data_IF_406329712175
#
_entry.id   IF_406329712175
#
_cell.length_a   1.000
_cell.length_b   1.000
_cell.length_c   1.000
_cell.angle_alpha   90.00
_cell.angle_beta   90.00
_cell.angle_gamma   90.00
#
_symmetry.space_group_name_H-M   'P 1'
#
loop_
_entity.id
_entity.type
_entity.pdbx_description
1 polymer ?
#
# COMPACT_ATOMS: atom_id res chain seq x y z
N UNK A 1 -18.60 1.13 -13.68
CA UNK A 1 -18.67 0.90 -14.80
C UNK A 1 -17.87 0.17 -15.52
N UNK A 2 -16.94 -0.91 -14.65
CA UNK A 2 -15.98 -1.35 -15.13
C UNK A 2 -16.04 -3.07 -14.51
N UNK A 3 -17.55 -3.28 -13.56
CA UNK A 3 -17.81 -4.28 -13.03
C UNK A 3 -17.59 -4.52 -11.61
N UNK A 4 -16.98 -3.77 -11.03
CA UNK A 4 -16.34 -3.26 -9.68
C UNK A 4 -17.79 -2.65 -8.66
N UNK A 5 -17.87 -3.56 -7.16
CA UNK A 5 -18.53 -2.99 -6.63
C UNK A 5 -18.71 -1.45 -6.17
N UNK A 6 -18.18 -0.46 -6.85
CA UNK A 6 -18.41 1.05 -6.67
C UNK A 6 -18.01 1.40 -5.07
N UNK A 7 -17.06 0.55 -4.24
CA UNK A 7 -17.23 0.52 -2.97
C UNK A 7 -15.92 2.22 -2.46
N UNK A 8 -16.09 3.07 -1.77
CA UNK A 8 -15.04 3.91 -1.68
C UNK A 8 -14.04 3.76 -0.65
N UNK A 9 -13.21 4.49 -0.37
CA UNK A 9 -11.93 4.91 0.30
C UNK A 9 -11.82 4.20 1.70
N UNK A 10 -13.14 4.44 2.72
CA UNK A 10 -13.56 3.64 3.68
C UNK A 10 -13.99 2.12 3.80
N UNK A 11 -14.62 1.73 2.79
CA UNK A 11 -14.73 0.04 2.51
C UNK A 11 -13.27 -0.38 2.65
N UNK A 12 -12.64 -0.08 1.41
CA UNK A 12 -11.12 -0.50 1.16
C UNK A 12 -10.53 -0.90 2.38
N UNK A 13 -10.56 0.35 3.55
CA UNK A 13 -9.45 1.11 4.86
C UNK A 13 -10.37 -0.01 5.94
N UNK A 14 -11.66 -0.42 5.86
CA UNK A 14 -12.13 -1.53 6.55
C UNK A 14 -11.94 -3.11 6.04
N UNK A 15 -12.14 -3.01 5.12
CA UNK A 15 -11.52 -4.32 4.45
C UNK A 15 -9.76 -5.07 4.73
N UNK A 16 -9.12 -3.97 4.73
CA UNK A 16 -7.25 -4.04 4.91
C UNK A 16 -7.33 -4.29 6.49
N UNK A 17 -8.23 -3.26 7.46
CA UNK A 17 -7.94 -4.05 9.08
C UNK A 17 -8.34 -5.22 8.78
N UNK A 18 -9.70 -5.58 8.65
CA UNK A 18 -9.75 -7.51 9.11
C UNK A 18 -9.20 -7.87 8.31
N UNK A 19 -8.41 -7.96 6.68
CA UNK A 19 -6.88 -8.91 6.43
C UNK A 19 -6.04 -8.75 6.73
N UNK A 20 -5.41 -7.54 7.94
CA UNK A 20 -4.68 -7.22 8.48
C UNK A 20 -4.31 -8.09 9.69
N UNK A 21 -5.88 -8.17 10.32
CA UNK A 21 -5.93 -8.68 11.48
C UNK A 21 -5.55 -10.44 11.20
N UNK A 22 -5.57 -11.08 9.90
CA UNK A 22 -5.10 -12.11 9.62
C UNK A 22 -3.69 -12.52 8.99
N UNK A 23 -3.21 -11.64 8.19
CA UNK A 23 -2.01 -11.62 7.24
C UNK A 23 -2.01 -10.63 6.74
N UNK A 24 -0.68 -9.51 7.32
CA UNK A 24 -0.15 -8.39 6.94
C UNK A 24 0.55 -8.32 5.50
N UNK A 25 1.05 -9.55 5.33
CA UNK A 25 1.51 -10.08 3.85
C UNK A 25 0.26 -9.54 2.74
N UNK A 26 -0.69 -10.30 3.11
CA UNK A 26 -1.66 -10.46 1.87
C UNK A 26 -2.76 -9.08 2.21
N UNK A 27 -1.90 -8.37 3.14
CA UNK A 27 -3.21 -7.33 3.49
C UNK A 27 -2.01 -6.09 2.53
N UNK A 28 -0.74 -6.01 2.27
CA UNK A 28 0.04 -5.31 1.78
C UNK A 28 -0.04 -5.90 0.42
N UNK A 29 -0.59 -7.05 -0.15
CA UNK A 29 -0.76 -7.02 -1.56
C UNK A 29 -1.75 -6.58 -1.95
N UNK A 30 -3.06 -6.57 -1.08
CA UNK A 30 -4.26 -6.12 -1.66
C UNK A 30 -4.39 -4.75 -1.36
N UNK A 31 -3.66 -3.76 -0.60
CA UNK A 31 -3.19 -2.42 -0.90
C UNK A 31 -2.42 -1.82 -1.85
N UNK A 32 -1.70 -2.99 -2.31
CA UNK A 32 -1.03 -2.34 -3.78
C UNK A 32 -2.18 -2.55 -5.12
N UNK A 33 -2.58 -3.49 -4.93
CA UNK A 33 -3.47 -4.11 -5.67
C UNK A 33 -4.84 -2.62 -5.71
N UNK A 34 -5.25 -2.44 -4.45
CA UNK A 34 -6.23 -1.00 -4.85
C UNK A 34 -5.56 0.43 -5.15
N UNK A 35 -4.30 0.65 -4.56
CA UNK A 35 -3.55 1.43 -5.33
C UNK A 35 -3.26 1.36 -6.71
N UNK A 36 -2.91 0.42 -7.26
CA UNK A 36 -2.58 0.48 -9.06
C UNK A 36 -3.96 0.34 -9.95
N UNK A 37 -4.81 -0.23 -9.28
CA UNK A 37 -6.34 0.00 -9.79
C UNK A 37 -7.17 1.42 -9.42
N UNK A 38 -6.77 2.17 -8.52
CA UNK A 38 -7.00 3.75 -8.41
C UNK A 38 -6.60 4.34 -9.08
N UNK A 39 -4.87 4.11 -10.15
CA UNK A 39 -4.11 4.93 -11.07
C UNK A 39 -5.11 4.06 -12.14
N UNK A 40 -5.23 3.13 -12.30
CA UNK A 40 -6.08 2.84 -13.84
C UNK A 40 -7.76 3.47 -14.30
N UNK A 41 -8.02 3.21 -12.88
CA UNK A 41 -9.62 3.92 -12.93
C UNK A 41 -9.72 5.92 -13.08
N UNK A 42 -8.55 6.06 -12.48
CA UNK A 42 -8.53 7.59 -12.52
C UNK A 42 -7.87 8.05 -13.86
N UNK A 43 -7.09 7.08 -14.77
CA UNK A 43 -7.01 7.18 -16.40
C UNK A 43 -7.58 6.11 -17.41
N UNK A 44 -8.73 5.54 -17.44
CA UNK A 44 -9.14 4.25 -17.85
C UNK A 44 -8.12 3.81 -19.31
N UNK A 45 -8.32 5.01 -20.10
CA UNK A 45 -8.06 5.11 -21.45
C UNK A 45 -6.78 3.83 -21.65
N UNK A 46 -6.71 3.03 -22.45
CA UNK A 46 -6.02 2.16 -22.22
C UNK A 46 -5.73 0.97 -21.09
N UNK A 47 -6.63 0.97 -20.58
CA UNK A 47 -6.24 0.18 -19.53
C UNK A 47 -7.77 -0.84 -19.39
N UNK A 48 -8.72 -0.49 -19.72
CA UNK A 48 -10.05 -1.22 -19.61
C UNK A 48 -10.44 -2.11 -19.29
N UNK A 49 -9.37 -3.19 -20.29
CA UNK A 49 -9.23 -4.74 -19.77
C UNK A 49 -8.94 -5.17 -18.22
N UNK A 50 -7.89 -4.40 -18.29
CA UNK A 50 -7.52 -4.71 -16.98
C UNK A 50 -8.37 -4.24 -15.88
N UNK A 51 -8.97 -3.20 -15.72
CA UNK A 51 -9.94 -2.70 -14.69
C UNK A 51 -11.24 -3.87 -14.57
N UNK A 52 -11.29 -4.23 -15.73
CA UNK A 52 -12.64 -5.17 -16.08
C UNK A 52 -11.90 -6.78 -14.90
N UNK A 53 -10.39 -6.93 -15.62
CA UNK A 53 -10.31 -8.34 -15.14
C UNK A 53 -9.75 -7.67 -13.57
N UNK A 54 -9.84 -6.65 -13.01
CA UNK A 54 -9.60 -6.59 -11.69
C UNK A 54 -11.09 -6.35 -10.72
N UNK A 55 -11.84 -6.16 -11.77
CA UNK A 55 -13.13 -5.92 -11.09
C UNK A 55 -13.61 -7.86 -10.44
N UNK A 56 -13.06 -8.43 -11.68
CA UNK A 56 -13.22 -10.12 -11.64
C UNK A 56 -12.87 -10.64 -11.01
N UNK A 57 -11.52 -10.02 -10.16
CA UNK A 57 -10.30 -11.38 -9.31
C UNK A 57 -9.36 -11.61 -10.33
N UNK A 58 -9.14 -11.50 -11.51
CA UNK A 58 -8.36 -12.31 -12.81
C UNK A 58 -7.19 -10.93 -12.84
N UNK A 59 -6.89 -9.96 -12.26
CA UNK A 59 -5.72 -8.85 -12.45
C UNK A 59 -5.60 -8.66 -11.16
N UNK A 60 -4.24 -8.89 -10.95
CA UNK A 60 -3.38 -8.12 -9.73
C UNK A 60 -2.63 -7.10 -10.23
N UNK A 61 -2.84 -5.95 -9.88
CA UNK A 61 -1.56 -4.81 -10.14
C UNK A 61 -1.20 -4.59 -8.77
N UNK A 62 0.29 -3.54 -8.99
CA UNK A 62 1.17 -2.79 -8.23
C UNK A 62 1.32 -1.81 -8.45
N UNK A 63 2.16 -1.44 -7.43
CA UNK A 63 2.71 0.73 -7.71
C UNK A 63 4.55 -0.22 -7.86
N UNK A 64 4.99 0.25 -8.89
CA UNK A 64 6.59 0.19 -9.10
C UNK A 64 7.49 1.65 -8.93
N UNK A 65 7.15 2.61 -7.85
CA UNK A 65 7.49 3.91 -7.70
C UNK A 65 8.81 4.30 -7.33
N UNK A 66 8.90 3.52 -5.86
CA UNK A 66 10.20 4.16 -4.99
C UNK A 66 11.65 3.18 -6.46
N UNK A 67 12.51 3.95 -6.33
CA UNK A 67 13.70 3.47 -7.21
C UNK A 67 15.01 3.75 -5.78
N UNK A 68 15.96 2.63 -6.71
CA UNK A 68 17.08 2.39 -5.63
C UNK A 68 18.03 3.92 -5.57
N UNK A 69 18.69 4.95 -4.42
CA UNK A 69 19.10 5.81 -4.54
C UNK A 69 18.12 7.04 -4.62
N UNK A 70 16.94 6.84 -4.67
CA UNK A 70 15.99 7.84 -4.44
C UNK A 70 15.64 8.40 -2.94
N UNK A 71 15.99 7.46 -1.82
CA UNK A 71 15.84 7.77 -0.79
C UNK A 71 14.49 7.67 -0.35
N UNK A 72 13.77 6.85 -0.73
CA UNK A 72 12.22 6.51 -0.69
C UNK A 72 11.35 8.14 -0.64
N UNK A 73 12.15 8.88 -1.47
CA UNK A 73 11.04 9.90 -2.30
C UNK A 73 10.37 9.50 -3.68
N UNK A 74 9.24 8.30 -3.24
CA UNK A 74 8.51 7.62 -4.39
C UNK A 74 7.85 8.99 -5.24
N UNK A 75 7.60 10.02 -4.86
CA UNK A 75 7.30 11.03 -5.88
C UNK A 75 8.43 11.62 -7.20
N UNK A 76 9.35 11.04 -6.47
CA UNK A 76 10.64 11.97 -7.38
C UNK A 76 11.38 10.80 -7.70
N UNK A 77 10.81 10.09 -8.96
CA UNK A 77 11.73 9.51 -9.69
C UNK A 77 13.43 9.82 -10.24
N UNK A 78 14.43 8.71 -10.38
CA UNK A 78 15.77 9.42 -10.92
C UNK A 78 15.38 9.02 -12.25
N UNK A 79 14.78 8.27 -12.49
CA UNK A 79 14.68 7.33 -14.04
C UNK A 79 14.21 7.87 -15.13
N UNK A 80 14.60 8.63 -16.06
CA UNK A 80 13.83 9.24 -16.78
C UNK A 80 13.57 8.77 -18.34
N UNK A 81 11.89 9.36 -18.39
CA UNK A 81 11.75 7.99 -20.05
C UNK A 81 12.62 8.78 -21.17
N UNK A 82 12.69 8.17 -22.18
CA UNK A 82 13.05 8.68 -23.34
C UNK A 82 11.99 8.45 -24.08
N UNK A 83 11.42 9.16 -25.64
CA UNK A 83 10.78 9.71 -26.36
C UNK A 83 10.99 8.40 -27.17
N UNK A 84 10.12 7.81 -28.32
CA UNK A 84 10.44 6.74 -29.43
C UNK A 84 9.42 7.32 -29.99
N UNK A 85 8.73 6.61 -31.25
CA UNK A 85 7.72 6.66 -32.61
C UNK A 85 6.57 6.65 -31.60
N UNK A 86 6.52 5.44 -31.01
CA UNK A 86 4.93 5.02 -30.60
C UNK A 86 4.93 5.04 -28.84
N UNK A 87 5.55 6.23 -28.30
CA UNK A 87 5.61 6.38 -26.98
C UNK A 87 6.76 6.40 -25.96
N UNK A 88 7.27 5.65 -25.64
CA UNK A 88 8.44 5.53 -24.85
C UNK A 88 9.14 4.59 -24.14
N UNK A 89 10.88 5.02 -24.47
CA UNK A 89 11.18 3.77 -23.60
C UNK A 89 11.69 3.85 -21.93
N UNK A 90 11.80 3.12 -21.12
CA UNK A 90 11.91 3.42 -19.90
C UNK A 90 13.35 2.10 -19.22
N UNK A 91 14.13 2.80 -18.65
CA UNK A 91 15.13 2.27 -17.92
C UNK A 91 15.11 2.39 -16.26
N UNK A 92 15.26 1.91 -15.45
CA UNK A 92 15.30 2.22 -13.63
C UNK A 92 15.24 0.95 -12.97
N UNK A 93 15.87 1.15 -11.83
CA UNK A 93 16.02 0.25 -10.72
C UNK A 93 14.87 0.36 -9.79
N UNK A 94 14.06 -0.20 -10.02
CA UNK A 94 12.59 -0.17 -8.61
C UNK A 94 13.38 -1.15 -7.48
N UNK A 95 12.65 -0.56 -6.29
CA UNK A 95 12.48 -0.86 -5.40
C UNK A 95 11.80 -1.39 -4.65
N UNK A 96 11.27 -2.27 -3.70
CA UNK A 96 10.22 -2.24 -3.06
C UNK A 96 8.78 -3.12 -3.55
N UNK A 97 8.73 -3.33 -5.45
CA UNK A 97 7.85 -3.61 -5.57
C UNK A 97 6.81 -4.70 -5.37
N UNK A 98 5.96 -4.89 -4.57
CA UNK A 98 5.21 -5.83 -3.91
C UNK A 98 4.67 -6.73 -5.00
N UNK A 99 4.97 -7.95 -4.70
CA UNK A 99 4.27 -8.97 -6.07
C UNK A 99 5.28 -8.84 -7.16
N UNK A 100 6.54 -8.61 -6.81
CA UNK A 100 6.80 -8.42 -8.12
C UNK A 100 7.26 -10.17 -8.66
N UNK A 101 7.03 -9.54 -10.28
CA UNK A 101 7.09 -10.68 -10.68
C UNK A 101 5.78 -11.77 -10.87
N UNK A 102 5.03 -11.56 -9.97
CA UNK A 102 3.56 -12.02 -9.46
C UNK A 102 2.36 -11.33 -9.82
N UNK A 103 2.39 -10.09 -9.69
CA UNK A 103 1.62 -9.13 -10.50
C UNK A 103 1.24 -8.84 -12.20
N UNK A 104 0.10 -9.30 -12.54
CA UNK A 104 -0.29 -8.98 -13.93
C UNK A 104 -0.03 -7.88 -14.58
N UNK A 105 -0.39 -6.91 -13.66
CA UNK A 105 0.16 -5.43 -14.35
C UNK A 105 0.97 -4.24 -13.12
N UNK A 106 1.84 -3.41 -13.37
CA UNK A 106 2.41 -2.67 -12.91
C UNK A 106 2.31 -1.06 -12.97
N UNK A 107 2.09 -0.23 -12.15
CA UNK A 107 1.95 1.02 -12.63
C UNK A 107 3.23 1.34 -12.02
N UNK A 108 4.51 1.80 -13.14
CA UNK A 108 5.51 2.25 -12.83
C UNK A 108 5.25 4.08 -13.39
N UNK A 109 6.57 4.75 -12.18
CA UNK A 109 7.13 5.83 -12.72
C UNK A 109 8.41 6.21 -13.47
N UNK A 110 8.21 7.43 -13.77
CA UNK A 110 10.08 7.79 -14.83
C UNK A 110 9.37 9.21 -14.60
N UNK A 111 10.34 10.11 -14.59
CA UNK A 111 10.19 11.67 -15.22
C UNK A 111 9.67 11.38 -16.74
N UNK A 112 9.46 12.75 -17.37
CA UNK A 112 9.17 13.05 -18.32
C UNK A 112 9.90 12.95 -19.59
N UNK A 113 9.80 12.98 -20.63
CA UNK A 113 10.85 12.70 -21.40
C UNK A 113 12.03 14.00 -21.71
N UNK A 114 11.17 15.35 -21.69
CA UNK A 114 11.85 16.51 -21.42
C UNK A 114 11.86 17.19 -20.68
N UNK A 115 11.94 16.27 -19.10
CA UNK A 115 11.70 17.03 -17.61
C UNK A 115 12.38 18.19 -16.95
N UNK A 116 11.64 19.02 -16.92
CA UNK A 116 11.65 19.89 -16.12
C UNK A 116 12.95 20.14 -14.91
N UNK A 117 12.31 19.59 -14.03
CA UNK A 117 12.95 18.90 -12.67
C UNK A 117 11.66 17.21 -12.17
N UNK A 118 12.63 16.96 -10.65
CA UNK A 118 12.28 16.38 -10.08
C UNK A 118 10.61 15.43 -10.16
N UNK A 119 9.55 16.15 -9.97
CA UNK A 119 8.55 16.51 -9.91
C UNK A 119 7.92 16.33 -11.28
N UNK A 120 8.38 16.66 -12.22
CA UNK A 120 8.05 16.28 -13.41
C UNK A 120 7.96 15.10 -14.29
N UNK A 121 6.94 14.23 -13.65
CA UNK A 121 6.73 12.52 -13.94
C UNK A 121 5.59 12.72 -14.50
N UNK A 122 5.66 11.19 -15.10
CA UNK A 122 4.28 10.45 -15.90
C UNK A 122 4.68 8.97 -14.73
N UNK A 123 3.05 8.74 -15.07
CA UNK A 123 2.86 7.11 -14.70
C UNK A 123 2.70 6.32 -16.09
N UNK A 124 2.98 5.18 -15.96
CA UNK A 124 2.72 4.22 -16.87
C UNK A 124 2.16 2.47 -16.31
N UNK A 125 1.19 1.99 -17.45
CA UNK A 125 1.37 0.86 -17.34
C UNK A 125 1.62 -0.18 -17.95
N UNK A 126 2.62 -0.71 -17.58
CA UNK A 126 3.23 -2.29 -17.74
C UNK A 126 2.96 -3.51 -17.52
N UNK A 127 2.19 -4.41 -18.80
CA UNK A 127 1.55 -5.91 -17.99
C UNK A 127 2.97 -6.45 -17.73
N UNK A 128 2.40 -7.02 -17.15
CA UNK A 128 3.88 -8.54 -16.80
C UNK A 128 4.27 -9.20 -18.16
N UNK A 129 5.40 -9.57 -17.79
CA UNK A 129 6.18 -10.37 -19.34
C UNK A 129 6.63 -9.02 -20.63
N UNK A 130 6.15 -8.11 -20.28
CA UNK A 130 7.26 -7.12 -20.79
C UNK A 130 8.62 -6.71 -20.86
N UNK A 131 8.72 -7.06 -22.32
CA UNK A 131 10.38 -7.15 -22.78
C UNK A 131 11.51 -6.53 -21.70
N UNK A 132 12.43 -6.71 -21.20
CA UNK A 132 13.17 -5.54 -20.37
C UNK A 132 13.56 -5.73 -18.90
N UNK A 133 12.15 -6.14 -18.51
CA UNK A 133 11.47 -6.21 -17.21
C UNK A 133 11.60 -7.47 -16.42
N UNK A 134 12.60 -7.29 -15.03
CA UNK A 134 12.93 -8.75 -14.62
C UNK A 134 12.76 -8.33 -12.99
N UNK A 135 13.10 -9.28 -12.33
CA UNK A 135 13.25 -9.55 -10.90
C UNK A 135 14.19 -9.21 -10.23
N UNK A 136 15.22 -8.34 -9.94
CA UNK A 136 16.60 -8.22 -9.73
C UNK A 136 17.02 -8.42 -8.56
N UNK A 137 16.31 -9.60 -7.91
CA UNK A 137 16.95 -9.64 -6.38
C UNK A 137 15.74 -10.72 -5.28
N UNK A 138 15.74 -11.13 -4.85
CA UNK A 138 15.24 -12.05 -3.67
C UNK A 138 14.43 -11.09 -2.46
N UNK A 139 13.08 -10.73 -2.70
CA UNK A 139 12.75 -10.72 -1.21
C UNK A 139 13.74 -11.19 0.32
N UNK A 140 14.08 -10.34 0.93
CA UNK A 140 14.39 -11.08 2.34
C UNK A 140 14.15 -9.79 3.15
N UNK A 141 12.89 -9.84 4.30
CA UNK A 141 12.78 -9.49 5.26
C UNK A 141 12.80 -9.85 6.59
N UNK A 142 12.56 -8.93 7.79
CA UNK A 142 12.21 -9.87 8.84
C UNK A 142 10.87 -9.67 8.92
N UNK A 143 10.11 -8.79 8.68
CA UNK A 143 8.21 -8.91 8.43
C UNK A 143 7.98 -8.77 6.74
N UNK A 144 7.10 -9.55 6.74
CA UNK A 144 5.83 -9.59 5.66
C UNK A 144 6.36 -10.47 4.33
N UNK A 145 7.05 -11.17 4.81
CA UNK A 145 7.85 -12.25 3.62
C UNK A 145 7.05 -13.11 2.52
N UNK A 146 5.73 -12.78 2.56
CA UNK A 146 4.73 -13.20 2.03
C UNK A 146 4.52 -12.39 0.48
N UNK A 147 4.73 -11.11 1.02
CA UNK A 147 4.00 -10.28 -0.15
C UNK A 147 5.43 -9.78 -1.28
N UNK A 148 6.88 -10.21 -1.19
CA UNK A 148 7.63 -10.15 -2.94
C UNK A 148 7.51 -9.34 -2.91
N UNK A 149 7.97 -8.17 -1.90
CA UNK A 149 8.06 -6.72 -2.58
C UNK A 149 9.50 -6.90 -2.84
N UNK A 150 9.86 -7.68 -4.13
CA UNK A 150 11.34 -7.51 -4.57
C UNK A 150 12.02 -6.49 -5.27
N UNK A 151 13.26 -5.45 -5.88
CA UNK A 151 13.44 -5.26 -6.56
C UNK A 151 13.10 -5.48 -7.98
N UNK A 152 13.03 -4.73 -8.94
CA UNK A 152 12.80 -5.01 -10.17
C UNK A 152 13.73 -3.79 -10.92
N UNK A 153 14.07 -4.76 -12.17
CA UNK A 153 14.82 -3.59 -13.45
C UNK A 153 14.02 -3.90 -14.58
N UNK A 154 14.18 -2.31 -14.89
CA UNK A 154 13.70 -1.93 -16.62
C UNK A 154 15.01 -1.75 -17.28
N UNK A 155 15.04 -2.42 -18.34
CA UNK A 155 16.17 -2.02 -19.15
C UNK A 155 15.41 -1.91 -20.60
N UNK A 156 15.46 -0.76 -20.37
CA UNK A 156 15.04 -0.63 -22.42
C UNK A 156 13.42 -1.03 -22.59
N UNK A 157 12.71 -1.14 -21.55
CA UNK A 157 10.76 -1.29 -21.53
C UNK A 157 10.50 -0.40 -22.28
N UNK A 158 9.19 -0.83 -23.57
CA UNK A 158 9.01 0.03 -24.83
C UNK A 158 7.93 0.21 -24.12
N UNK A 159 7.05 1.32 -23.70
CA UNK A 159 5.83 1.57 -23.44
C UNK A 159 4.96 2.63 -24.92
N UNK A 160 3.98 1.89 -25.44
CA UNK A 160 3.01 2.32 -26.02
C UNK A 160 2.06 3.71 -25.38
N UNK A 161 2.63 4.35 -25.95
CA UNK A 161 1.91 6.06 -25.49
C UNK A 161 0.47 6.06 -25.12
N UNK A 162 -0.21 4.73 -25.46
CA UNK A 162 -1.58 4.88 -25.07
C UNK A 162 -1.73 4.35 -23.79
N UNK A 163 -0.51 3.79 -23.04
CA UNK A 163 -0.73 2.84 -21.61
C UNK A 163 0.20 4.02 -20.71
N UNK A 164 -0.13 5.20 -21.08
CA UNK A 164 0.25 6.56 -20.09
C UNK A 164 -1.03 6.48 -19.40
N UNK A 165 -0.69 6.79 -18.07
CA UNK A 165 -2.04 6.77 -17.01
C UNK A 165 -1.50 8.16 -16.49
N UNK A 166 -1.37 8.91 -17.03
CA UNK A 166 -1.08 10.86 -16.75
C UNK A 166 -0.53 11.27 -18.26
N UNK A 167 -1.11 12.81 -17.82
CA UNK A 167 -0.65 13.58 -18.80
C UNK A 167 0.87 13.79 -19.04
N UNK A 168 1.46 14.46 -19.13
CA UNK A 168 3.17 14.50 -19.27
C UNK A 168 2.82 16.03 -18.10
N UNK A 169 3.73 15.50 -17.36
CA UNK A 169 3.71 16.22 -15.75
C UNK A 169 2.89 16.17 -14.96
N UNK A 170 1.53 15.00 -15.54
CA UNK A 170 0.90 14.82 -14.87
C UNK A 170 1.25 13.61 -13.26
N UNK A 171 2.26 13.20 -13.88
CA UNK A 171 2.40 11.99 -12.81
C UNK A 171 2.48 12.06 -11.08
N UNK A 172 3.21 13.38 -10.78
CA UNK A 172 2.95 14.12 -9.42
C UNK A 172 1.66 14.32 -9.12
N UNK A 173 1.20 15.01 -9.23
CA UNK A 173 0.10 15.46 -9.02
C UNK A 173 -1.14 13.80 -9.17
N UNK A 174 -0.86 12.88 -9.91
CA UNK A 174 -1.88 11.85 -9.71
C UNK A 174 -1.54 10.59 -8.72
N UNK A 175 -0.25 10.70 -8.43
CA UNK A 175 0.87 10.06 -7.14
C UNK A 175 0.24 10.60 -5.76
N UNK A 176 -0.07 12.31 -5.41
CA UNK A 176 -1.04 12.94 -4.69
C UNK A 176 -2.57 12.53 -4.50
N UNK A 177 -3.13 12.06 -5.29
CA UNK A 177 -4.95 11.57 -5.47
C UNK A 177 -4.34 10.15 -4.77
N UNK A 178 -3.29 9.15 -5.48
CA UNK A 178 -3.27 8.11 -4.76
C UNK A 178 -2.95 7.81 -3.23
N UNK A 179 -1.93 9.11 -2.72
CA UNK A 179 -1.93 9.09 -1.54
C UNK A 179 -2.76 8.73 -0.35
N UNK A 180 -4.12 9.13 -0.71
CA UNK A 180 -5.20 8.64 0.41
C UNK A 180 -5.13 7.40 0.45
N UNK A 181 -5.18 6.34 -0.45
CA UNK A 181 -5.61 5.00 -0.38
C UNK A 181 -4.13 4.14 0.26
N UNK A 182 -2.86 4.60 -0.13
CA UNK A 182 -1.74 4.14 0.40
C UNK A 182 -1.77 4.56 1.78
N UNK A 183 -2.03 6.04 2.00
CA UNK A 183 -1.47 6.20 3.33
C UNK A 183 -2.45 5.65 5.01
N UNK A 184 -3.63 5.56 4.04
CA UNK A 184 -5.24 5.20 4.92
C UNK A 184 -5.30 3.82 4.54
N UNK A 185 -4.98 3.13 3.95
CA UNK A 185 -4.99 1.64 3.71
C UNK A 185 -3.68 0.75 4.51
N UNK A 186 -2.40 1.67 4.69
CA UNK A 186 -1.66 1.13 6.00
C UNK A 186 -1.99 1.15 7.21
N UNK A 187 -2.62 2.43 7.12
CA UNK A 187 -2.87 2.68 8.47
C UNK A 187 -3.94 1.54 9.17
N UNK A 188 -4.96 1.36 8.30
CA UNK A 188 -6.09 0.12 8.31
C UNK A 188 -5.21 -1.49 8.38
N UNK A 189 -4.32 -1.74 8.04
CA UNK A 189 -3.31 -2.66 7.93
C UNK A 189 -2.81 -2.68 9.51
N UNK A 190 -1.95 -1.52 9.76
CA UNK A 190 -1.56 -1.53 11.09
C UNK A 190 -2.64 -1.53 12.35
N UNK A 191 -3.17 -1.04 12.16
CA UNK A 191 -4.80 -0.96 13.09
C UNK A 191 -5.04 -3.18 13.27
N UNK A 192 -5.62 -3.26 11.78
CA UNK A 192 -5.68 -4.36 12.10
C UNK A 192 -4.67 -5.80 12.75
N UNK A 193 -3.05 -5.22 12.65
CA UNK A 193 -2.05 -5.82 13.74
C UNK A 193 -2.18 -6.17 14.81
N UNK A 194 -2.70 -4.64 15.25
CA UNK A 194 -2.78 -3.94 16.73
C UNK A 194 -3.87 -4.88 17.61
N UNK A 195 -5.12 -4.72 16.48
CA UNK A 195 -6.02 -5.81 17.04
C UNK A 195 -5.85 -7.28 17.06
N UNK A 196 -5.41 -8.20 16.36
CA UNK A 196 -4.73 -9.57 16.25
C UNK A 196 -3.97 -9.62 17.48
N UNK A 197 -3.04 -8.72 17.71
CA UNK A 197 -1.97 -8.70 19.33
C UNK A 197 -3.28 -8.59 20.30
N UNK A 198 -4.28 -7.72 20.54
CA UNK A 198 -5.20 -7.85 21.54
C UNK A 198 -5.51 -9.34 21.54
N UNK A 199 -6.40 -9.50 20.96
CA UNK A 199 -7.13 -10.84 20.21
C UNK A 199 -6.25 -11.75 21.02
N UNK A 200 -5.46 -11.86 20.74
CA UNK A 200 -4.14 -13.45 20.79
C UNK A 200 -4.30 -12.95 22.35
N UNK A 201 -3.74 -11.91 22.69
CA UNK A 201 -2.90 -11.33 24.34
C UNK A 201 -4.25 -12.01 24.78
N UNK A 202 -5.17 -11.55 24.72
CA UNK A 202 -6.36 -11.75 25.66
C UNK A 202 -6.86 -13.20 25.63
N UNK A 203 -6.74 -14.00 24.34
CA UNK A 203 -6.65 -15.64 24.70
C UNK A 203 -6.06 -16.13 25.43
N UNK A 204 -4.64 -15.47 24.88
CA UNK A 204 -3.49 -16.48 26.15
C UNK A 204 -3.89 -15.98 27.53
N UNK A 205 -3.92 -14.95 27.78
CA UNK A 205 -4.12 -14.53 29.60
C UNK A 205 -5.78 -15.17 29.93
N UNK A 206 -6.11 -15.17 29.43
CA UNK A 206 -7.73 -15.97 29.90
C UNK A 206 -7.77 -17.35 29.33
N UNK A 207 -6.75 -18.02 28.73
CA UNK A 207 -6.61 -19.48 28.27
C UNK A 207 -5.87 -20.30 29.29
N UNK A 208 -4.63 -19.32 29.88
CA UNK A 208 -3.34 -20.35 30.50
C UNK A 208 -4.03 -19.41 32.23
N UNK A 209 -3.19 -20.62 33.08
CA UNK A 209 -3.19 -20.18 34.67
C UNK A 209 -2.56 -21.15 35.07
N UNK A 210 -2.30 -20.90 36.51
CA UNK A 210 -1.54 -21.86 37.51
C UNK A 210 -2.31 -22.81 38.04
N UNK A 211 -1.74 -23.93 37.87
CA UNK A 211 -1.96 -25.27 37.95
C UNK A 211 -2.61 -25.38 39.55
N UNK A 212 -1.74 -25.22 40.54
CA UNK A 212 -1.25 -25.23 42.13
C UNK A 212 -2.34 -24.29 42.75
N UNK A 213 -2.62 -23.29 42.11
CA UNK A 213 -3.71 -22.25 42.59
C UNK A 213 -5.02 -22.19 41.71
N UNK A 214 -5.54 -22.73 40.80
CA UNK A 214 -6.52 -22.30 39.94
C UNK A 214 -6.28 -20.83 39.63
N UNK A 215 -5.77 -20.30 39.86
CA UNK A 215 -6.07 -18.38 39.27
C UNK A 215 -5.26 -18.31 37.55
N UNK A 216 -5.84 -17.62 37.14
CA UNK A 216 -5.07 -17.40 35.47
C UNK A 216 -4.48 -16.77 35.60
N UNK A 217 -3.08 -15.76 34.74
CA UNK A 217 -2.83 -14.86 33.94
C UNK A 217 -3.13 -13.72 33.97
N UNK A 218 -4.68 -14.01 33.48
CA UNK A 218 -5.49 -12.68 33.44
C UNK A 218 -5.67 -12.45 34.61
N UNK A 219 -5.72 -13.32 36.18
CA UNK A 219 -5.99 -12.60 37.43
C UNK A 219 -4.58 -11.85 38.18
N UNK A 220 -3.58 -11.37 37.23
CA UNK A 220 -2.58 -10.92 37.44
C UNK A 220 -2.66 -9.18 37.03
N UNK A 221 -2.57 -8.44 38.30
CA UNK A 221 -2.86 -6.67 37.96
C UNK A 221 -1.72 -6.35 37.00
N UNK A 222 -0.31 -5.98 36.84
CA UNK A 222 0.00 -6.37 35.69
C UNK A 222 -0.03 -6.53 34.40
N UNK A 223 -0.39 -7.88 34.13
CA UNK A 223 -0.68 -8.32 32.92
C UNK A 223 -1.80 -7.51 32.19
N UNK A 224 -2.84 -7.34 33.57
CA UNK A 224 -4.11 -6.34 33.01
C UNK A 224 -4.07 -5.09 32.27
N UNK A 225 -3.37 -4.68 33.36
CA UNK A 225 -2.72 -3.20 33.02
C UNK A 225 -1.88 -3.34 31.58
N UNK A 226 -1.01 -4.04 31.31
CA UNK A 226 -0.83 -4.22 29.52
C UNK A 226 -2.15 -4.64 28.44
N UNK A 227 -2.61 -5.15 29.10
CA UNK A 227 -3.71 -5.32 27.73
C UNK A 227 -4.73 -4.20 27.51
N UNK A 228 -5.38 -3.44 28.77
CA UNK A 228 -5.74 -2.06 28.66
C UNK A 228 -5.10 -0.96 28.26
N UNK A 229 -3.95 -0.82 28.46
CA UNK A 229 -3.16 -0.16 27.45
C UNK A 229 -2.92 -0.48 26.17
N UNK A 230 -2.90 -1.90 25.55
CA UNK A 230 -3.08 -2.35 24.34
C UNK A 230 -4.24 -1.83 23.42
N UNK A 231 -5.43 -2.13 24.64
CA UNK A 231 -6.96 -1.94 23.48
C UNK A 231 -7.32 -0.47 23.57
N UNK A 232 -6.84 0.48 24.74
CA UNK A 232 -6.40 1.78 24.12
C UNK A 232 -5.87 2.42 23.53
N UNK A 233 -4.46 1.61 23.05
CA UNK A 233 -3.66 2.31 21.83
C UNK A 233 -4.56 1.74 20.80
N UNK A 234 -5.05 0.89 20.69
CA UNK A 234 -5.84 0.14 19.69
C UNK A 234 -7.00 1.10 19.01
N UNK A 235 -7.93 1.57 19.99
CA UNK A 235 -9.04 2.12 20.24
C UNK A 235 -8.91 3.60 19.49
N UNK A 236 -7.60 4.16 20.00
CA UNK A 236 -7.23 5.60 19.40
C UNK A 236 -6.85 5.33 17.80
N UNK A 237 -5.83 4.85 17.55
CA UNK A 237 -5.91 4.56 16.37
C UNK A 237 -6.76 4.24 15.41
N UNK A 238 -7.43 3.52 15.79
CA UNK A 238 -8.96 3.17 15.27
C UNK A 238 -9.93 4.57 14.78
N UNK A 239 -10.00 5.32 16.15
CA UNK A 239 -10.53 6.48 16.17
C UNK A 239 -10.15 7.76 15.46
N UNK A 240 -8.78 7.39 15.45
CA UNK A 240 -8.05 8.75 14.90
C UNK A 240 -8.30 8.14 13.27
N UNK A 241 -8.20 7.46 12.25
CA UNK A 241 -8.74 6.91 11.27
C UNK A 241 -9.80 6.96 10.90
N UNK A 242 -10.93 6.89 11.62
CA UNK A 242 -12.19 7.03 11.21
C UNK A 242 -12.03 8.85 10.81
N UNK A 243 -11.97 9.23 11.59
CA UNK A 243 -11.83 11.08 12.01
C UNK A 243 -11.53 11.48 10.32
N UNK A 244 -10.05 11.16 9.86
CA UNK A 244 -9.30 11.03 9.06
C UNK A 244 -10.21 10.61 7.74
N UNK A 245 -10.44 9.54 7.73
CA UNK A 245 -11.68 9.03 6.60
C UNK A 245 -12.78 10.48 6.63
N UNK A 246 -13.24 10.99 7.80
CA UNK A 246 -14.28 11.55 7.09
C UNK A 246 -13.94 12.70 7.24
N UNK A 247 -12.97 13.51 7.32
CA UNK A 247 -12.33 14.21 6.55
C UNK A 247 -12.04 14.62 5.26
N UNK A 248 -11.50 13.13 4.77
CA UNK A 248 -11.19 12.70 3.40
C UNK A 248 -13.18 12.88 2.23
N UNK A 249 -13.29 12.17 3.28
CA UNK A 249 -14.97 12.06 2.45
C UNK A 249 -15.47 13.43 2.49
N UNK A 250 -15.58 14.32 3.35
CA UNK A 250 -16.27 15.40 3.49
C UNK A 250 -15.24 16.93 2.75
N UNK A 251 -13.96 16.30 2.07
CA UNK A 251 -13.27 17.19 1.53
C UNK A 251 -12.47 18.23 1.81
N UNK A 252 -12.48 17.95 3.28
CA UNK A 252 -11.68 19.18 3.98
C UNK A 252 -10.88 19.47 3.49
N UNK A 253 -10.23 20.86 4.10
CA UNK A 253 -9.03 21.65 3.93
C UNK A 253 -8.17 21.21 4.34
N UNK A 254 -8.14 20.95 5.16
CA UNK A 254 -6.94 19.96 6.23
C UNK A 254 -6.51 18.61 6.18
N UNK A 255 -7.57 18.05 4.75
CA UNK A 255 -7.72 16.55 4.64
C UNK A 255 -6.35 15.95 4.35
N UNK A 256 -5.34 16.39 4.07
CA UNK A 256 -4.26 16.11 3.03
C UNK A 256 -3.22 15.78 4.60
N UNK A 257 -3.41 16.75 5.51
CA UNK A 257 -2.37 16.70 7.00
C UNK A 257 -3.15 15.86 7.32
N UNK A 258 -4.40 15.46 7.29
CA UNK A 258 -4.79 14.27 8.68
C UNK A 258 -4.61 13.03 7.52
N UNK A 259 -3.86 12.87 6.59
CA UNK A 259 -3.90 11.64 5.84
C UNK A 259 -1.86 11.63 6.05
N UNK A 260 -1.77 12.64 6.12
CA UNK A 260 0.15 12.07 6.40
C UNK A 260 -0.07 11.98 8.04
N UNK A 261 -0.45 11.84 8.82
CA UNK A 261 -0.74 12.00 10.14
C UNK A 261 -0.91 10.71 9.99
N UNK A 262 -1.97 9.91 9.57
CA UNK A 262 -2.71 8.69 10.18
C UNK A 262 -1.72 7.52 9.71
N UNK A 263 -0.96 7.84 8.97
CA UNK A 263 0.46 6.24 9.12
C UNK A 263 1.44 6.04 10.16
N UNK A 264 1.83 7.16 10.31
CA UNK A 264 2.57 7.43 11.49
C UNK A 264 1.97 7.13 13.07
N UNK A 265 0.46 7.73 13.44
CA UNK A 265 -0.29 7.35 14.09
C UNK A 265 -0.32 5.98 14.02
N UNK A 266 -0.85 5.20 13.11
CA UNK A 266 -1.47 3.80 13.51
C UNK A 266 0.00 3.05 13.44
N UNK A 267 1.02 2.79 12.65
CA UNK A 267 2.28 2.09 12.94
C UNK A 267 2.59 2.53 14.13
N UNK A 268 2.69 3.36 14.91
CA UNK A 268 3.29 3.64 16.24
C UNK A 268 2.39 2.92 17.32
N UNK A 269 1.20 3.21 16.87
CA UNK A 269 0.26 2.28 17.84
C UNK A 269 0.70 0.74 17.93
N UNK A 270 0.20 0.25 16.46
CA UNK A 270 1.40 -1.11 16.18
C UNK A 270 2.00 -1.60 16.97
N UNK A 271 3.05 -0.94 16.61
CA UNK A 271 4.28 -1.26 17.32
C UNK A 271 4.25 -1.27 18.93
N UNK A 272 3.59 0.13 19.52
CA UNK A 272 3.59 -0.12 20.95
C UNK A 272 2.92 -1.05 21.64
N UNK A 273 1.54 -1.69 20.51
CA UNK A 273 0.73 -2.87 21.07
C UNK A 273 1.97 -4.28 21.04
N UNK A 274 2.09 -4.39 19.98
CA UNK A 274 3.08 -5.91 19.55
C UNK A 274 4.34 -5.93 20.39
N UNK A 275 4.31 -4.56 21.15
CA UNK A 275 5.76 -4.99 22.27
C UNK A 275 5.22 -4.93 23.40
N UNK A 276 3.76 -4.69 23.95
CA UNK A 276 3.12 -4.99 25.02
C UNK A 276 2.89 -6.57 25.34
N UNK A 277 2.42 -6.85 23.69
CA UNK A 277 1.43 -8.38 23.61
C UNK A 277 2.96 -9.60 24.11
#
# INVERSE_FOLDING_TARGET
AYGGLGQGLRTAVAALDAVGQRCASTGMVYLMHLCGVACYAAQPEGVEEPLRDAAAGRHLSTLAWSERGSRSHFWAPISQARATAEGVSVSADKSWVTSAGHADGYVISARSPESSGPTDTMLYYVPKGAAGMSVAGPWQSMGMRGNASSPMALSDVAIPAARALSAPGGGFPRMMEILPWFALGNAGISTGIAEAAVQGTTAHLTGQGFAYTGSKLADLPNLRERLARMRVATDKSRAHLSMVLDKVEAGAPDAMLAVLSSKPSASGAAMEVTDLA
#
